data_IF_084036641423
#
_entry.id   IF_084036641423
#
_cell.length_a   1.000
_cell.length_b   1.000
_cell.length_c   1.000
_cell.angle_alpha   90.00
_cell.angle_beta   90.00
_cell.angle_gamma   90.00
#
_symmetry.space_group_name_H-M   'P 1'
#
loop_
_entity.id
_entity.type
_entity.pdbx_description
1 polymer ?
#
# COMPACT_ATOMS: atom_id res chain seq x y z
N UNK A 1 16.90 -20.93 12.47
CA UNK A 1 16.31 -19.97 13.27
C UNK A 1 14.70 -20.06 13.24
N UNK A 2 14.21 -19.59 14.44
CA UNK A 2 12.73 -19.00 14.45
C UNK A 2 13.16 -17.58 14.03
N UNK A 3 12.18 -17.25 13.12
CA UNK A 3 11.57 -16.01 12.81
C UNK A 3 11.36 -15.20 14.16
N UNK A 4 12.12 -14.72 14.89
CA UNK A 4 11.56 -13.71 16.13
C UNK A 4 10.81 -12.47 15.61
N UNK A 5 9.98 -12.50 15.22
CA UNK A 5 9.36 -11.21 14.53
C UNK A 5 7.96 -11.13 14.53
N UNK A 6 7.61 -10.22 14.95
CA UNK A 6 5.50 -9.75 14.55
C UNK A 6 5.31 -9.71 13.91
N UNK A 7 4.07 -10.78 12.97
CA UNK A 7 3.67 -10.78 11.37
C UNK A 7 2.36 -9.16 11.52
N UNK A 8 2.79 -8.78 10.38
CA UNK A 8 2.10 -7.95 9.93
C UNK A 8 1.59 -7.54 8.55
N UNK A 9 0.10 -8.20 7.75
CA UNK A 9 -0.49 -8.00 7.06
C UNK A 9 -0.88 -7.36 6.53
N UNK A 10 -0.62 -6.55 5.00
CA UNK A 10 -1.66 -5.76 4.54
C UNK A 10 -2.23 -6.43 2.85
N UNK A 11 -2.93 -6.25 2.52
CA UNK A 11 -3.51 -7.00 1.00
C UNK A 11 -3.73 -5.61 0.26
N UNK A 12 -3.23 -5.96 -1.20
CA UNK A 12 -3.67 -4.68 -2.00
C UNK A 12 -4.53 -5.41 -2.88
N UNK A 13 -5.42 -4.65 -3.80
CA UNK A 13 -6.61 -4.93 -4.25
C UNK A 13 -6.43 -3.93 -5.49
N UNK A 14 -7.29 -4.01 -6.72
CA UNK A 14 -6.99 -3.21 -8.20
C UNK A 14 -8.05 -2.84 -9.03
N UNK A 15 -9.33 -1.94 -9.20
CA UNK A 15 -9.85 -1.95 -9.94
C UNK A 15 -9.59 -1.06 -11.45
N UNK A 16 -10.46 -1.47 -12.13
CA UNK A 16 -10.14 0.03 -13.50
C UNK A 16 -11.61 -0.05 -13.78
N UNK A 17 -12.29 1.29 -14.40
CA UNK A 17 -13.05 1.73 -14.86
C UNK A 17 -12.83 2.44 -15.97
N UNK A 18 -13.84 2.03 -17.24
CA UNK A 18 -13.08 2.63 -18.35
C UNK A 18 -14.24 3.30 -19.03
N UNK A 19 -14.10 4.89 -19.78
CA UNK A 19 -15.22 5.36 -21.03
C UNK A 19 -14.92 5.63 -22.14
N UNK A 20 -15.54 5.44 -22.64
CA UNK A 20 -14.95 5.95 -24.26
C UNK A 20 -15.62 7.58 -24.83
N UNK A 21 -14.81 8.54 -24.95
CA UNK A 21 -15.54 9.66 -25.55
C UNK A 21 -15.16 10.07 -26.58
N UNK A 22 -16.36 10.35 -27.52
CA UNK A 22 -15.97 11.34 -28.57
C UNK A 22 -15.62 12.69 -28.73
N UNK A 23 -14.86 13.29 -29.49
CA UNK A 23 -14.35 14.61 -29.35
C UNK A 23 -15.62 15.72 -28.87
N UNK A 24 -16.77 15.43 -29.65
CA UNK A 24 -18.31 16.25 -30.36
C UNK A 24 -18.68 16.46 -28.92
N UNK A 25 -18.30 15.20 -27.52
CA UNK A 25 -18.88 15.33 -26.77
C UNK A 25 -18.01 15.90 -25.30
N UNK A 26 -17.04 16.69 -25.39
CA UNK A 26 -16.39 17.23 -24.84
C UNK A 26 -15.87 18.26 -25.30
N UNK A 27 -15.30 19.31 -24.09
CA UNK A 27 -15.16 20.66 -23.99
C UNK A 27 -13.92 21.01 -24.97
N UNK A 28 -13.20 22.25 -25.12
CA UNK A 28 -11.69 22.23 -25.21
C UNK A 28 -10.37 21.79 -24.57
N UNK A 29 -11.08 21.48 -23.22
CA UNK A 29 -10.05 20.91 -22.32
C UNK A 29 -10.34 19.52 -22.01
N UNK A 30 -11.00 18.73 -23.26
CA UNK A 30 -11.36 17.25 -22.61
C UNK A 30 -12.29 17.00 -21.11
N UNK A 31 -13.18 17.90 -20.94
CA UNK A 31 -14.76 17.59 -19.83
C UNK A 31 -15.58 17.37 -20.77
N UNK A 32 -16.20 16.52 -20.44
CA UNK A 32 -17.62 15.98 -20.63
C UNK A 32 -18.49 17.22 -20.54
N UNK A 33 -19.35 17.70 -21.94
CA UNK A 33 -20.05 18.40 -21.73
C UNK A 33 -21.38 18.14 -21.05
N UNK A 34 -22.27 19.17 -20.59
CA UNK A 34 -23.35 18.69 -19.47
C UNK A 34 -24.16 18.03 -20.29
N UNK A 35 -24.91 17.12 -19.68
CA UNK A 35 -25.81 15.72 -20.25
C UNK A 35 -24.80 14.79 -21.14
N UNK A 36 -24.06 14.96 -21.71
CA UNK A 36 -22.93 14.50 -22.55
C UNK A 36 -22.93 12.89 -22.09
N UNK A 37 -22.56 11.93 -22.90
CA UNK A 37 -22.94 10.03 -22.64
C UNK A 37 -21.43 9.66 -23.33
N UNK A 38 -20.55 8.74 -22.37
CA UNK A 38 -19.76 7.92 -22.83
C UNK A 38 -20.00 7.00 -24.54
N UNK A 39 -19.49 6.95 -25.97
CA UNK A 39 -19.43 5.47 -25.97
C UNK A 39 -19.67 4.78 -26.32
N UNK A 40 -18.88 4.09 -24.99
CA UNK A 40 -18.86 2.59 -24.23
C UNK A 40 -18.94 3.18 -22.94
N UNK A 41 -18.89 2.21 -21.62
CA UNK A 41 -18.94 2.94 -20.56
C UNK A 41 -18.87 1.51 -19.99
N UNK A 42 -17.94 1.17 -18.96
CA UNK A 42 -17.28 -0.11 -18.05
C UNK A 42 -16.91 0.58 -16.62
N UNK A 43 -17.80 -0.70 -15.96
CA UNK A 43 -18.29 0.17 -14.62
C UNK A 43 -16.54 -0.78 -13.94
N UNK A 44 -16.28 -0.28 -12.40
CA UNK A 44 -14.91 -0.88 -11.84
C UNK A 44 -15.25 -2.59 -12.08
N UNK A 45 -13.85 -2.56 -12.42
CA UNK A 45 -13.50 -4.33 -12.50
C UNK A 45 -12.28 -4.42 -12.09
N UNK A 46 -12.45 -6.25 -11.52
CA UNK A 46 -11.54 -6.41 -10.72
C UNK A 46 -10.04 -6.62 -11.69
N UNK A 47 -8.94 -5.88 -10.72
CA UNK A 47 -7.55 -6.39 -10.98
C UNK A 47 -6.29 -7.15 -10.78
N UNK A 48 -6.00 -7.81 -11.89
CA UNK A 48 -4.07 -8.22 -11.71
C UNK A 48 -3.12 -7.53 -10.83
N UNK A 49 -3.07 -7.71 -9.50
CA UNK A 49 -1.81 -6.90 -9.33
C UNK A 49 -0.13 -7.65 -9.25
N UNK A 50 0.65 -7.23 -10.21
CA UNK A 50 1.32 -8.61 -10.53
C UNK A 50 2.54 -8.30 -9.77
N UNK A 51 3.55 -9.49 -9.50
CA UNK A 51 4.90 -9.88 -8.12
C UNK A 51 5.48 -8.17 -8.93
N UNK A 52 5.37 -7.97 -10.01
CA UNK A 52 6.33 -6.94 -10.49
C UNK A 52 5.82 -5.27 -9.73
N UNK A 53 4.60 -5.36 -9.34
CA UNK A 53 4.26 -4.33 -7.90
C UNK A 53 5.30 -4.67 -6.78
N UNK A 54 5.21 -5.96 -6.04
CA UNK A 54 5.81 -6.17 -5.07
C UNK A 54 7.93 -5.82 -4.60
N UNK A 55 7.71 -6.64 -5.97
CA UNK A 55 9.30 -6.61 -6.17
C UNK A 55 9.64 -5.13 -6.69
N UNK A 56 9.22 -4.24 -7.07
CA UNK A 56 9.66 -2.87 -7.47
C UNK A 56 9.47 -2.28 -5.80
N UNK A 57 8.08 -2.10 -5.31
CA UNK A 57 7.51 -1.44 -4.44
C UNK A 57 8.66 -1.92 -3.28
N UNK A 58 8.32 -2.72 -2.70
CA UNK A 58 9.67 -3.54 -1.37
C UNK A 58 11.19 -3.65 -2.11
N UNK A 59 11.55 -3.69 -2.83
CA UNK A 59 13.28 -3.11 -3.40
C UNK A 59 13.78 -2.13 -3.82
N UNK A 60 12.93 -0.79 -3.66
CA UNK A 60 13.57 0.51 -4.08
C UNK A 60 14.46 0.98 -3.67
N UNK A 61 15.50 0.91 -3.70
CA UNK A 61 16.93 1.47 -3.32
C UNK A 61 16.82 3.23 -3.34
N UNK A 62 15.95 3.95 -4.85
CA UNK A 62 16.10 5.46 -4.91
C UNK A 62 15.15 6.11 -5.67
N UNK A 63 13.76 4.90 -5.41
CA UNK A 63 12.70 5.68 -6.34
C UNK A 63 11.40 5.90 -6.00
N UNK A 64 10.63 6.88 -6.55
CA UNK A 64 9.22 7.39 -5.89
C UNK A 64 8.37 6.29 -6.05
N UNK A 65 7.72 5.98 -4.98
CA UNK A 65 6.88 5.10 -5.23
C UNK A 65 5.78 5.23 -5.95
N UNK A 66 5.23 6.74 -5.82
CA UNK A 66 4.19 7.49 -6.42
C UNK A 66 3.89 7.40 -8.13
N UNK A 67 5.55 6.76 -8.76
CA UNK A 67 5.48 6.63 -10.23
C UNK A 67 5.10 4.93 -10.74
N UNK A 68 4.91 4.28 -9.63
CA UNK A 68 4.53 2.93 -9.85
C UNK A 68 3.59 2.30 -10.95
N UNK A 69 2.32 3.34 -10.73
CA UNK A 69 1.59 3.54 -11.55
C UNK A 69 1.29 4.92 -12.32
N UNK A 70 2.45 5.39 -12.92
CA UNK A 70 2.31 6.45 -13.78
C UNK A 70 2.32 6.59 -15.32
N UNK A 71 1.87 5.74 -15.85
CA UNK A 71 1.89 5.28 -16.87
C UNK A 71 0.96 3.80 -17.53
N UNK A 72 -0.39 3.89 -18.75
CA UNK A 72 -0.78 3.18 -19.21
C UNK A 72 -1.04 2.94 -20.60
N UNK A 73 -0.25 1.25 -20.93
CA UNK A 73 -0.38 0.76 -22.18
C UNK A 73 -2.07 -0.08 -22.08
N UNK A 74 -2.11 0.49 -23.44
CA UNK A 74 -3.25 -0.69 -23.92
C UNK A 74 -2.87 -1.84 -25.01
N UNK A 75 -3.80 -2.71 -25.18
CA UNK A 75 -3.06 -3.84 -25.90
C UNK A 75 -4.10 -4.85 -26.24
N UNK A 76 -3.83 -5.52 -27.17
CA UNK A 76 -4.78 -6.81 -27.47
C UNK A 76 -4.60 -8.29 -27.47
N UNK A 77 -4.26 -8.13 -25.83
CA UNK A 77 -4.45 -9.77 -25.66
C UNK A 77 -5.72 -10.21 -24.97
N UNK A 78 -5.46 -11.62 -25.07
CA UNK A 78 -6.81 -12.25 -24.35
C UNK A 78 -6.64 -13.50 -23.37
N UNK A 79 -5.59 -13.36 -23.09
CA UNK A 79 -5.54 -14.22 -21.82
C UNK A 79 -5.22 -13.56 -20.64
N UNK A 80 -6.03 -14.32 -19.85
CA UNK A 80 -6.43 -13.71 -18.14
C UNK A 80 -4.94 -13.34 -17.67
N UNK A 81 -4.95 -12.49 -16.89
CA UNK A 81 -3.96 -11.81 -15.91
C UNK A 81 -3.29 -13.03 -15.03
N UNK A 82 -1.96 -12.93 -14.70
CA UNK A 82 -1.18 -13.61 -14.04
C UNK A 82 -0.34 -12.67 -13.02
N UNK A 83 -0.12 -13.40 -11.85
CA UNK A 83 0.46 -13.06 -10.97
C UNK A 83 2.01 -12.24 -12.05
N UNK A 84 2.69 -13.14 -12.68
CA UNK A 84 4.09 -13.62 -13.09
C UNK A 84 3.84 -12.74 -14.40
N UNK A 85 2.73 -12.22 -14.81
CA UNK A 85 3.32 -11.09 -16.17
C UNK A 85 3.98 -9.81 -16.14
N UNK A 86 4.97 -9.98 -17.32
CA UNK A 86 5.79 -8.96 -17.29
C UNK A 86 5.27 -7.37 -17.97
N UNK A 87 4.16 -8.18 -19.04
CA UNK A 87 4.24 -7.52 -19.85
C UNK A 87 2.99 -8.10 -20.71
N UNK A 88 2.19 -6.39 -21.38
CA UNK A 88 1.10 -6.86 -22.29
C UNK A 88 1.59 -6.88 -23.99
N UNK A 89 0.63 -7.31 -24.38
CA UNK A 89 0.61 -7.43 -26.07
C UNK A 89 0.26 -5.89 -26.66
N UNK A 90 0.97 -4.82 -26.32
CA UNK A 90 1.06 -3.85 -26.38
C UNK A 90 0.44 -2.92 -27.48
N UNK A 91 -0.26 -2.03 -27.86
CA UNK A 91 -0.45 -1.61 -29.13
C UNK A 91 0.07 0.33 -28.58
N UNK A 92 0.51 0.77 -29.69
CA UNK A 92 0.81 2.14 -29.27
C UNK A 92 1.43 2.78 -28.16
N UNK A 93 1.70 3.90 -28.22
CA UNK A 93 2.49 4.45 -26.59
C UNK A 93 1.33 4.32 -25.34
N UNK A 94 2.50 4.13 -24.56
CA UNK A 94 1.60 4.48 -23.37
C UNK A 94 1.35 6.08 -23.42
N UNK A 95 0.43 6.34 -21.80
CA UNK A 95 -0.01 7.85 -21.46
C UNK A 95 0.19 7.82 -20.13
N UNK A 96 0.44 8.83 -19.63
CA UNK A 96 0.82 9.05 -18.22
C UNK A 96 -0.52 9.21 -17.56
N UNK A 97 -0.37 9.71 -16.23
CA UNK A 97 -1.90 9.36 -15.86
C UNK A 97 -2.26 11.19 -15.73
N UNK A 98 -3.51 11.39 -16.26
CA UNK A 98 -4.38 12.64 -16.29
C UNK A 98 -4.26 13.50 -14.87
N UNK A 99 -4.52 13.49 -13.81
CA UNK A 99 -4.54 14.42 -13.39
C UNK A 99 -2.95 14.19 -12.12
N UNK A 100 -2.79 15.47 -11.49
CA UNK A 100 -1.75 16.04 -11.04
C UNK A 100 -1.79 15.09 -9.73
N UNK A 101 -2.88 15.09 -9.25
CA UNK A 101 -3.37 14.38 -7.51
C UNK A 101 -4.12 13.42 -7.46
N UNK A 102 -3.39 11.86 -6.99
CA UNK A 102 -3.75 11.08 -6.80
C UNK A 102 -5.16 11.02 -5.43
N UNK A 103 -6.67 11.01 -5.73
CA UNK A 103 -7.19 11.38 -4.76
C UNK A 103 -7.22 10.20 -3.85
N UNK A 104 -8.20 10.51 -2.39
CA UNK A 104 -8.05 9.49 -1.33
C UNK A 104 -9.74 8.91 -0.34
N UNK A 105 -9.74 7.98 0.09
CA UNK A 105 -10.42 7.67 0.80
C UNK A 105 -10.36 6.50 1.52
N UNK A 106 -10.72 6.77 3.18
CA UNK A 106 -10.93 5.59 4.26
C UNK A 106 -11.75 5.67 4.76
N UNK A 107 -12.47 3.97 4.41
CA UNK A 107 -13.47 3.26 4.78
C UNK A 107 -13.39 2.15 5.81
N UNK A 108 -14.27 2.02 6.74
CA UNK A 108 -13.64 0.74 7.77
C UNK A 108 -12.07 0.60 7.65
N UNK A 109 -11.91 -0.59 7.43
CA UNK A 109 -10.76 -1.10 7.28
C UNK A 109 -9.39 -1.00 5.80
N UNK A 110 -10.10 -0.20 4.99
CA UNK A 110 -9.75 0.11 3.68
C UNK A 110 -9.62 1.20 3.22
N UNK A 111 -8.53 1.12 2.61
CA UNK A 111 -8.03 2.91 2.44
C UNK A 111 -7.60 2.59 0.60
N UNK A 112 -8.40 3.26 -0.02
CA UNK A 112 -8.75 3.41 -1.61
C UNK A 112 -8.03 4.58 -2.21
N UNK A 113 -7.03 4.69 -3.09
CA UNK A 113 -6.31 5.57 -3.57
C UNK A 113 -6.95 5.44 -5.22
N UNK A 114 -7.28 6.83 -5.88
CA UNK A 114 -7.85 6.43 -7.11
C UNK A 114 -6.83 7.37 -8.10
N UNK A 115 -6.16 6.89 -9.24
CA UNK A 115 -5.73 7.52 -10.04
C UNK A 115 -6.41 7.92 -11.33
N UNK A 116 -6.41 8.90 -12.29
CA UNK A 116 -6.93 8.43 -13.82
C UNK A 116 -5.92 8.68 -14.90
N UNK A 117 -6.94 8.08 -15.95
CA UNK A 117 -5.65 8.53 -17.04
C UNK A 117 -6.83 9.08 -18.45
N UNK A 118 -6.01 9.74 -19.17
CA UNK A 118 -6.82 10.26 -20.47
C UNK A 118 -5.92 10.02 -21.45
N UNK A 119 -6.27 9.53 -22.59
CA UNK A 119 -5.66 10.25 -24.15
C UNK A 119 -5.55 11.15 -24.36
N UNK A 120 -4.55 11.47 -25.79
CA UNK A 120 -5.34 12.84 -26.60
C UNK A 120 -5.99 12.43 -27.37
N UNK A 121 -7.18 12.81 -28.65
CA UNK A 121 -7.52 12.28 -29.34
C UNK A 121 -6.88 11.98 -30.25
N UNK A 122 -7.84 10.27 -31.28
CA UNK A 122 -6.78 9.94 -31.31
C UNK A 122 -5.72 9.05 -31.36
N UNK A 123 -5.52 8.86 -30.20
CA UNK A 123 -3.96 8.76 -30.08
C UNK A 123 -3.93 7.05 -29.89
N UNK A 124 -4.96 6.56 -29.22
CA UNK A 124 -5.34 4.73 -29.69
C UNK A 124 -6.62 4.88 -30.42
N UNK A 125 -6.04 4.41 -31.71
CA UNK A 125 -7.14 3.71 -32.99
C UNK A 125 -7.39 2.25 -32.92
N UNK A 126 -8.43 2.00 -33.18
CA UNK A 126 -9.06 0.64 -33.25
C UNK A 126 -9.59 -0.19 -32.03
N UNK A 127 -9.59 -1.46 -31.90
CA UNK A 127 -9.82 -2.08 -30.99
C UNK A 127 -8.87 -2.75 -29.61
N UNK A 128 -9.23 -2.74 -28.65
CA UNK A 128 -8.21 -2.60 -27.33
C UNK A 128 -8.98 -3.65 -26.53
N UNK A 129 -8.14 -4.64 -25.96
CA UNK A 129 -8.68 -5.79 -25.38
C UNK A 129 -8.17 -5.79 -23.67
N UNK A 130 -6.98 -5.43 -23.75
CA UNK A 130 -6.79 -5.45 -21.85
C UNK A 130 -5.58 -4.12 -21.52
N UNK A 131 -5.46 -3.99 -20.82
CA UNK A 131 -4.37 -2.55 -20.28
C UNK A 131 -3.58 -3.38 -19.50
N UNK A 132 -2.12 -2.33 -18.85
CA UNK A 132 -1.60 -2.42 -18.50
C UNK A 132 -0.78 -1.36 -17.78
N UNK A 133 -0.55 -1.55 -16.30
CA UNK A 133 0.00 -0.46 -15.66
C UNK A 133 1.28 -0.38 -15.16
N UNK A 134 2.29 0.92 -15.68
CA UNK A 134 3.78 0.51 -15.82
C UNK A 134 3.86 2.19 -15.00
N UNK A 135 5.46 1.43 -14.75
CA UNK A 135 6.36 3.04 -13.70
C UNK A 135 6.54 3.48 -14.91
N UNK A 136 7.27 3.27 -16.02
CA UNK A 136 8.19 4.07 -17.34
C UNK A 136 7.69 4.22 -18.64
N UNK A 137 7.58 5.26 -19.11
CA UNK A 137 6.65 5.47 -20.53
C UNK A 137 7.15 5.00 -21.80
N UNK A 138 8.33 4.09 -21.38
CA UNK A 138 9.12 2.81 -22.23
C UNK A 138 9.38 1.91 -21.05
N UNK A 139 9.31 0.18 -21.62
CA UNK A 139 9.92 -0.34 -21.17
C UNK A 139 9.91 -0.86 -19.81
N UNK A 140 10.27 -1.57 -19.22
CA UNK A 140 10.31 -2.12 -18.02
C UNK A 140 9.26 -2.82 -17.62
N UNK A 141 8.85 -3.47 -16.75
CA UNK A 141 7.62 -4.59 -16.19
C UNK A 141 6.50 -3.83 -15.97
N UNK A 142 5.17 -4.84 -16.42
CA UNK A 142 3.83 -4.55 -15.73
C UNK A 142 3.35 -4.74 -14.31
N UNK A 143 3.12 -3.80 -13.97
CA UNK A 143 2.56 -3.34 -12.86
C UNK A 143 1.28 -3.97 -11.98
N UNK A 144 0.38 -3.96 -12.79
CA UNK A 144 -0.29 -4.31 -13.13
C UNK A 144 -1.21 -4.92 -14.52
N UNK A 145 -1.88 -6.11 -14.69
CA UNK A 145 -2.44 -6.43 -15.63
C UNK A 145 -3.95 -6.44 -15.87
N UNK A 146 -5.04 -6.32 -16.58
CA UNK A 146 -6.33 -6.44 -16.95
C UNK A 146 -6.37 -6.62 -18.10
N UNK A 147 -7.69 -7.63 -18.32
CA UNK A 147 -8.31 -7.94 -19.31
C UNK A 147 -9.89 -6.91 -19.14
N UNK A 148 -10.03 -6.25 -20.39
CA UNK A 148 -11.12 -5.43 -20.16
C UNK A 148 -12.62 -6.54 -20.23
N UNK A 149 -12.89 -6.17 -19.24
CA UNK A 149 -14.57 -7.18 -19.18
C UNK A 149 -15.54 -6.51 -19.33
N UNK A 150 -16.88 -6.61 -19.76
CA UNK A 150 -18.41 -6.38 -19.16
C UNK A 150 -18.77 -6.55 -17.73
N UNK A 151 -20.27 -6.25 -17.97
CA UNK A 151 -20.82 -6.55 -16.54
C UNK A 151 -20.94 -7.72 -16.00
N UNK A 152 -20.94 -8.72 -16.98
CA UNK A 152 -20.98 -10.35 -16.13
C UNK A 152 -19.49 -10.56 -15.78
N UNK A 153 -18.30 -10.09 -16.50
CA UNK A 153 -16.81 -10.51 -16.27
C UNK A 153 -16.22 -11.46 -17.28
N UNK A 154 -17.11 -10.87 -18.47
CA UNK A 154 -16.95 -11.70 -19.43
C UNK A 154 -15.78 -10.75 -20.13
N UNK A 155 -14.58 -10.97 -20.97
CA UNK A 155 -13.27 -10.41 -21.91
C UNK A 155 -13.74 -9.76 -22.76
N UNK A 156 -14.67 -8.48 -22.56
CA UNK A 156 -14.65 -7.46 -24.14
C UNK A 156 -13.99 -7.08 -24.40
N UNK A 157 -14.22 -5.89 -25.40
CA UNK A 157 -13.40 -5.07 -26.19
C UNK A 157 -13.78 -3.64 -26.20
N UNK A 158 -13.11 -2.49 -26.15
CA UNK A 158 -13.15 -1.20 -26.28
C UNK A 158 -12.85 -0.78 -27.87
N UNK A 159 -13.65 -0.26 -28.70
CA UNK A 159 -13.27 0.50 -30.20
C UNK A 159 -13.40 1.88 -30.14
N UNK A 160 -12.08 2.29 -30.33
CA UNK A 160 -11.51 3.87 -30.98
C UNK A 160 -11.25 3.95 -32.14
N UNK A 161 -11.92 5.37 -32.45
CA UNK A 161 -11.61 5.85 -33.83
C UNK A 161 -10.50 7.19 -33.26
N UNK A 162 -10.06 8.14 -34.54
CA UNK A 162 -9.36 8.98 -34.96
C UNK A 162 -10.15 9.69 -33.62
N UNK A 163 -11.02 10.18 -33.50
CA UNK A 163 -11.53 11.36 -32.71
C UNK A 163 -12.09 11.02 -31.35
N UNK A 164 -11.58 9.70 -30.71
CA UNK A 164 -11.98 9.35 -29.44
C UNK A 164 -11.14 9.83 -28.45
N UNK A 165 -11.64 9.43 -27.80
CA UNK A 165 -10.79 9.76 -26.10
C UNK A 165 -11.14 8.38 -25.37
N UNK A 166 -9.74 7.82 -24.98
CA UNK A 166 -10.08 7.17 -23.31
C UNK A 166 -9.90 7.94 -21.91
N UNK A 167 -11.08 7.52 -21.23
CA UNK A 167 -10.74 8.13 -19.65
C UNK A 167 -10.46 6.60 -18.59
N UNK A 168 -9.93 6.50 -17.79
CA UNK A 168 -9.89 5.24 -17.31
C UNK A 168 -9.25 5.90 -15.98
N UNK A 169 -10.40 5.05 -14.96
CA UNK A 169 -10.18 5.71 -13.62
C UNK A 169 -9.43 4.14 -13.00
N UNK A 170 -8.14 4.71 -12.26
CA UNK A 170 -7.85 3.45 -11.64
C UNK A 170 -8.02 3.43 -9.86
N UNK A 171 -8.46 2.61 -9.23
CA UNK A 171 -8.34 2.48 -7.87
C UNK A 171 -7.62 1.16 -7.39
N UNK A 172 -6.42 1.52 -6.39
CA UNK A 172 -5.66 0.67 -5.89
C UNK A 172 -6.22 1.07 -4.36
N UNK A 173 -6.57 -0.13 -3.34
CA UNK A 173 -7.17 -0.13 -2.36
C UNK A 173 -6.11 -1.25 -1.90
N UNK A 174 -5.81 -0.87 -0.39
CA UNK A 174 -5.29 -1.35 0.50
C UNK A 174 -6.09 -1.79 1.78
N UNK A 175 -5.78 -3.16 2.46
CA UNK A 175 -6.91 -3.69 3.48
C UNK A 175 -6.28 -4.13 4.36
N UNK A 176 -6.38 -3.85 5.60
CA UNK A 176 -5.33 -3.90 6.88
C UNK A 176 -6.37 -5.11 8.24
N UNK A 177 -6.09 -5.90 8.88
CA UNK A 177 -6.58 -6.83 9.37
C UNK A 177 -6.76 -5.23 10.86
N UNK A 178 -8.13 -4.52 11.75
CA UNK A 178 -8.53 -3.73 12.51
C UNK A 178 -8.59 -4.71 13.82
N UNK A 179 -8.53 -6.05 13.80
CA UNK A 179 -8.74 -7.07 15.09
C UNK A 179 -7.36 -7.19 15.80
N UNK A 180 -7.48 -7.96 17.03
CA UNK A 180 -6.21 -7.94 17.96
C UNK A 180 -5.53 -8.99 17.02
N UNK A 181 -4.21 -9.28 16.67
CA UNK A 181 -3.20 -10.32 15.97
C UNK A 181 -2.66 -10.83 17.80
N UNK A 182 -2.60 -12.06 18.56
CA UNK A 182 -2.01 -12.42 18.71
C UNK A 182 -1.38 -13.81 18.68
N UNK A 183 -0.28 -13.71 19.33
CA UNK A 183 0.94 -14.63 19.42
C UNK A 183 1.94 -14.81 20.05
N UNK A 184 3.37 -15.56 20.26
CA UNK A 184 4.18 -15.60 21.44
C UNK A 184 5.41 -15.37 20.67
N UNK A 185 6.06 -14.43 21.32
CA UNK A 185 7.57 -13.89 21.30
C UNK A 185 8.52 -14.65 21.98
N UNK A 186 9.78 -14.84 21.94
CA UNK A 186 10.46 -14.95 22.77
C UNK A 186 11.92 -14.07 23.13
N UNK A 187 12.12 -13.66 24.42
CA UNK A 187 12.67 -12.56 24.27
C UNK A 187 13.62 -12.46 25.49
N UNK A 188 15.26 -12.42 25.19
CA UNK A 188 15.85 -12.85 26.28
C UNK A 188 15.36 -14.30 26.45
N UNK A 189 15.41 -15.44 25.72
CA UNK A 189 15.00 -17.01 26.95
C UNK A 189 13.66 -16.37 27.33
N UNK A 190 12.35 -15.28 27.75
CA UNK A 190 11.89 -15.73 28.28
C UNK A 190 10.40 -15.21 27.27
N UNK A 191 9.69 -16.24 27.28
CA UNK A 191 8.10 -16.05 26.22
C UNK A 191 7.33 -15.27 26.11
N UNK A 192 6.71 -14.41 25.70
CA UNK A 192 5.60 -13.15 25.91
C UNK A 192 4.89 -13.14 25.13
N UNK A 193 3.52 -13.91 25.64
CA UNK A 193 1.88 -13.63 24.40
C UNK A 193 2.14 -11.85 24.37
N UNK A 194 1.98 -11.75 23.14
CA UNK A 194 1.46 -10.69 22.65
C UNK A 194 0.61 -10.43 21.88
N UNK A 195 -0.23 -9.04 21.57
CA UNK A 195 -1.37 -8.66 21.01
C UNK A 195 -1.22 -7.07 20.88
N UNK A 196 -0.90 -7.49 19.31
CA UNK A 196 -0.88 -6.23 18.28
C UNK A 196 -2.21 -6.01 17.57
N UNK A 197 -2.26 -4.73 17.34
CA UNK A 197 -3.51 -3.86 17.12
C UNK A 197 -2.91 -2.79 16.52
N UNK A 198 -3.83 -2.39 15.29
CA UNK A 198 -3.63 -0.60 14.85
C UNK A 198 -4.24 0.33 15.75
N UNK A 199 -3.17 1.39 15.67
CA UNK A 199 -3.44 2.68 16.37
C UNK A 199 -3.23 3.44 15.26
N UNK A 200 -4.41 4.60 15.70
CA UNK A 200 -4.67 5.84 15.14
C UNK A 200 -5.14 6.05 13.59
N UNK A 201 -5.99 4.58 13.92
CA UNK A 201 -7.04 4.30 12.14
C UNK A 201 -7.62 5.59 12.58
N UNK A 202 -8.11 5.97 11.01
CA UNK A 202 -9.58 6.92 10.87
C UNK A 202 -8.91 8.41 11.42
N UNK A 203 -7.93 8.36 12.23
CA UNK A 203 -7.43 9.23 12.84
C UNK A 203 -6.56 10.86 12.39
N UNK A 204 -5.39 9.04 11.91
CA UNK A 204 -4.20 9.78 11.13
C UNK A 204 -4.21 10.06 9.57
N UNK A 205 -5.74 9.35 9.34
CA UNK A 205 -5.72 8.93 7.57
C UNK A 205 -6.08 10.06 7.11
N UNK A 206 -6.22 11.63 7.45
CA UNK A 206 -7.53 12.81 6.98
C UNK A 206 -7.04 12.70 5.77
N UNK A 207 -8.13 13.66 4.99
CA UNK A 207 -8.13 13.88 3.81
C UNK A 207 -7.01 14.69 3.39
N UNK A 208 -6.32 13.97 2.19
CA UNK A 208 -4.93 15.51 1.33
C UNK A 208 -3.60 14.82 2.61
N UNK A 209 -3.65 14.36 2.68
CA UNK A 209 -2.21 13.97 4.20
C UNK A 209 -1.46 12.21 3.64
N UNK A 210 -2.28 11.31 2.91
CA UNK A 210 -2.34 10.09 2.90
C UNK A 210 -1.42 9.43 1.77
N UNK A 211 -0.59 10.60 0.91
CA UNK A 211 -0.05 10.16 -0.44
C UNK A 211 1.73 9.69 0.45
N UNK A 212 1.62 9.87 1.76
CA UNK A 212 2.98 9.34 2.68
C UNK A 212 2.18 8.40 3.85
N UNK A 213 1.00 7.70 3.73
CA UNK A 213 0.58 6.44 4.88
C UNK A 213 1.53 5.55 4.38
N UNK A 214 2.09 4.78 5.33
CA UNK A 214 2.42 2.98 5.02
C UNK A 214 1.73 2.23 4.47
N UNK A 215 0.37 2.55 4.92
CA UNK A 215 -0.76 1.35 3.85
C UNK A 215 -1.01 2.28 2.65
N UNK A 216 -0.50 3.38 1.56
CA UNK A 216 -0.25 3.28 0.45
C UNK A 216 0.42 2.47 -0.80
N UNK A 217 -0.32 2.10 -1.53
CA UNK A 217 -0.14 1.25 -2.77
C UNK A 217 0.55 2.67 -3.39
N UNK A 218 0.52 3.72 -3.48
CA UNK A 218 0.96 4.80 -4.34
C UNK A 218 1.23 5.64 -3.34
N UNK A 219 2.60 6.00 -3.00
CA UNK A 219 3.56 7.12 -1.87
C UNK A 219 4.46 8.40 -2.55
N UNK A 220 4.53 9.38 -2.24
CA UNK A 220 5.10 10.34 -2.65
C UNK A 220 7.04 10.04 -2.17
N UNK A 221 7.21 9.01 -1.41
CA UNK A 221 8.55 8.91 -0.67
C UNK A 221 9.50 8.02 -1.80
N UNK A 222 10.56 8.24 -2.07
CA UNK A 222 11.65 7.31 -2.56
C UNK A 222 12.34 6.64 -1.73
N UNK A 223 12.00 6.76 -0.37
CA UNK A 223 13.01 5.69 0.41
C UNK A 223 12.11 4.78 1.17
N UNK A 224 12.13 3.50 1.05
CA UNK A 224 11.53 2.43 1.26
C UNK A 224 11.16 2.54 2.68
N UNK A 225 12.25 2.65 3.59
CA UNK A 225 12.68 2.80 5.17
C UNK A 225 11.05 4.10 5.29
N UNK A 226 11.29 4.73 4.78
CA UNK A 226 10.15 6.42 4.77
C UNK A 226 8.82 5.58 4.60
N UNK A 227 8.55 4.99 3.36
CA UNK A 227 7.34 4.72 2.84
C UNK A 227 6.81 3.27 3.39
N UNK A 228 7.65 2.08 4.06
CA UNK A 228 7.02 1.68 4.82
C UNK A 228 6.66 1.93 6.25
N UNK A 229 6.95 3.80 6.27
CA UNK A 229 6.46 4.58 7.20
C UNK A 229 6.02 4.13 8.49
N UNK A 230 7.13 3.28 9.25
CA UNK A 230 7.47 2.89 10.99
C UNK A 230 8.66 3.70 11.27
N UNK A 231 8.76 5.35 11.19
CA UNK A 231 9.79 5.81 11.40
C UNK A 231 10.03 5.71 13.20
N UNK A 232 8.91 5.82 13.79
CA UNK A 232 8.83 6.06 15.25
C UNK A 232 8.28 5.09 15.87
N UNK A 233 9.04 5.01 16.65
CA UNK A 233 8.58 3.79 17.89
C UNK A 233 8.55 4.33 19.04
N UNK A 234 8.08 4.17 19.70
CA UNK A 234 7.76 4.36 21.37
C UNK A 234 6.92 3.40 22.49
N UNK A 235 8.43 3.11 23.57
CA UNK A 235 7.61 1.82 24.31
C UNK A 235 6.77 2.86 25.33
N UNK A 236 6.20 1.61 26.32
CA UNK A 236 5.37 2.35 27.39
C UNK A 236 5.02 1.65 29.00
N UNK A 237 4.61 1.78 29.91
CA UNK A 237 5.49 0.99 30.83
C UNK A 237 3.69 0.15 31.14
N UNK A 238 2.78 0.48 30.40
CA UNK A 238 1.48 -0.30 30.40
C UNK A 238 1.31 -1.37 29.60
N UNK A 239 0.53 -2.50 29.65
CA UNK A 239 0.62 -3.94 28.87
C UNK A 239 -1.03 -3.30 28.22
N UNK A 240 -1.66 -2.36 28.54
CA UNK A 240 -2.86 -2.16 27.91
C UNK A 240 -2.89 -1.22 26.61
N UNK A 241 -3.23 -1.78 25.42
CA UNK A 241 -3.41 -1.26 24.27
C UNK A 241 -4.76 0.05 24.10
N UNK A 242 -4.78 1.06 23.46
CA UNK A 242 -5.28 1.51 22.97
C UNK A 242 -6.19 1.45 22.09
N UNK A 243 -7.79 2.16 21.75
CA UNK A 243 -8.81 1.76 20.90
C UNK A 243 -7.63 1.72 19.61
N UNK A 244 -8.69 1.47 18.54
CA UNK A 244 -7.83 1.60 16.94
C UNK A 244 -7.47 2.88 16.73
N UNK A 245 -7.82 3.69 16.78
CA UNK A 245 -8.29 5.49 16.71
C UNK A 245 -7.37 6.10 17.63
N UNK A 246 -6.33 5.17 18.83
CA UNK A 246 -5.75 6.20 19.57
C UNK A 246 -4.35 4.60 19.64
N UNK A 247 -3.82 5.28 20.80
CA UNK A 247 -2.23 4.51 21.37
C UNK A 247 -2.72 4.52 22.85
N UNK A 248 -1.24 3.57 23.68
CA UNK A 248 -1.49 3.40 24.71
C UNK A 248 -1.36 4.41 25.63
N UNK A 249 -1.95 4.21 27.18
CA UNK A 249 -1.70 5.66 27.82
C UNK A 249 -0.80 5.91 28.29
N UNK A 250 -0.21 6.56 29.29
CA UNK A 250 1.18 6.86 30.07
C UNK A 250 1.66 7.63 29.25
N UNK A 251 3.25 7.70 30.11
CA UNK A 251 4.55 8.26 28.77
C UNK A 251 4.94 7.43 28.30
N UNK A 252 5.64 8.11 27.29
CA UNK A 252 6.13 7.14 25.90
C UNK A 252 7.62 7.54 25.93
N UNK A 253 8.15 6.29 26.20
CA UNK A 253 10.11 6.61 26.15
C UNK A 253 9.97 5.81 24.19
N UNK A 254 11.03 6.96 23.60
CA UNK A 254 11.41 6.88 22.47
C UNK A 254 12.14 5.61 22.01
N UNK A 255 11.92 5.00 20.97
CA UNK A 255 12.87 4.39 20.53
C UNK A 255 12.99 4.17 18.76
N UNK A 256 14.62 3.57 18.60
CA UNK A 256 14.73 4.08 17.13
C UNK A 256 14.92 2.77 16.22
N UNK A 257 14.59 3.43 14.79
CA UNK A 257 14.44 2.42 13.47
C UNK A 257 15.88 1.80 13.77
N UNK A 258 16.19 0.85 14.03
CA UNK A 258 17.94 0.21 14.31
C UNK A 258 17.96 -0.23 12.91
N UNK A 259 17.12 -0.97 11.64
CA UNK A 259 17.90 -1.92 10.72
C UNK A 259 16.15 -1.99 9.92
N UNK A 260 16.40 -2.09 9.00
CA UNK A 260 15.83 -3.05 7.67
C UNK A 260 15.65 -3.31 6.88
N UNK A 261 15.59 -4.97 7.01
CA UNK A 261 16.52 -6.03 6.34
C UNK A 261 15.92 -5.50 4.85
N UNK A 262 17.45 -6.45 4.23
CA UNK A 262 17.66 -6.23 2.60
C UNK A 262 16.47 -7.18 1.76
N UNK A 263 15.16 -6.66 1.15
CA UNK A 263 14.46 -7.39 0.42
C UNK A 263 14.91 -8.86 -0.51
N UNK A 264 14.22 -9.75 0.10
CA UNK A 264 14.71 -11.00 -0.60
C UNK A 264 13.66 -11.29 -1.94
N UNK A 265 13.49 -11.26 -2.85
CA UNK A 265 12.84 -11.16 -4.21
C UNK A 265 11.94 -12.95 -3.64
N UNK A 266 10.55 -12.01 -4.69
CA UNK A 266 9.64 -13.29 -4.23
C UNK A 266 8.93 -13.11 -2.76
N UNK A 267 9.65 -13.13 -1.76
CA UNK A 267 9.15 -13.21 -0.19
C UNK A 267 7.78 -12.28 0.18
N UNK A 268 7.61 -11.02 -1.10
CA UNK A 268 6.67 -9.94 -0.56
C UNK A 268 6.74 -9.53 1.00
N UNK A 269 7.84 -10.03 1.79
CA UNK A 269 8.03 -9.25 3.36
C UNK A 269 9.11 -8.81 3.20
N UNK A 270 8.96 -7.71 4.22
CA UNK A 270 10.51 -7.09 4.78
C UNK A 270 10.34 -6.92 6.41
N UNK A 271 11.46 -7.30 6.91
CA UNK A 271 11.44 -7.26 8.73
C UNK A 271 12.07 -5.66 8.58
N UNK A 272 11.41 -5.17 9.45
CA UNK A 272 12.37 -3.77 10.33
C UNK A 272 12.37 -4.20 11.64
N UNK A 273 13.88 -3.32 12.53
CA UNK A 273 14.13 -4.09 13.75
C UNK A 273 14.17 -2.34 14.69
N UNK A 274 13.77 -2.44 15.73
CA UNK A 274 13.08 -1.28 16.59
C UNK A 274 14.32 -1.53 17.85
N UNK A 275 14.94 -0.33 18.11
CA UNK A 275 16.09 -0.64 19.55
C UNK A 275 15.37 0.43 20.80
N UNK A 276 15.43 0.25 21.54
CA UNK A 276 15.62 1.00 22.54
C UNK A 276 17.14 0.59 23.54
N UNK A 277 17.99 2.06 23.53
CA UNK A 277 19.29 1.60 23.57
C UNK A 277 19.52 1.10 25.17
N UNK A 278 20.66 1.38 25.68
CA UNK A 278 21.11 1.45 27.14
C UNK A 278 20.05 2.63 27.83
N UNK A 279 19.81 4.33 27.31
CA UNK A 279 19.48 5.28 27.71
C UNK A 279 18.30 5.14 27.74
N UNK A 280 16.96 4.57 26.66
CA UNK A 280 16.14 4.98 26.36
C UNK A 280 15.17 3.66 26.88
N UNK A 281 13.94 3.71 26.93
CA UNK A 281 12.85 2.81 27.72
C UNK A 281 13.45 2.33 28.97
N UNK A 282 13.97 3.03 29.93
CA UNK A 282 14.39 2.50 31.01
C UNK A 282 12.61 2.98 31.97
N UNK A 283 12.03 1.94 32.41
CA UNK A 283 10.86 1.86 32.92
C UNK A 283 10.76 1.19 34.84
N UNK A 284 10.75 1.72 35.67
CA UNK A 284 10.74 0.79 36.80
C UNK A 284 10.14 -0.03 36.84
N UNK A 285 8.75 -0.44 36.04
CA UNK A 285 8.33 -1.62 36.08
C UNK A 285 7.98 -2.44 34.24
N UNK A 286 9.28 -1.67 33.77
CA UNK A 286 9.47 -2.91 32.17
C UNK A 286 8.69 -2.22 31.26
N UNK A 287 8.96 -2.62 30.51
CA UNK A 287 7.76 -2.08 28.79
C UNK A 287 6.62 -3.29 29.11
N UNK A 288 5.28 -2.67 28.83
CA UNK A 288 4.23 -3.30 28.74
C UNK A 288 3.82 -3.47 27.17
N UNK A 289 3.96 -2.29 26.64
CA UNK A 289 3.67 -1.91 25.11
C UNK A 289 4.63 -0.87 24.52
N UNK A 290 4.72 -1.10 23.12
CA UNK A 290 5.46 -0.33 22.16
C UNK A 290 4.25 -0.17 20.64
N UNK A 291 4.43 1.09 20.17
CA UNK A 291 3.63 1.99 18.80
C UNK A 291 4.67 2.28 17.82
N UNK A 292 4.48 2.09 16.92
CA UNK A 292 5.08 1.75 15.69
C UNK A 292 4.20 2.68 14.62
N UNK A 293 4.53 4.02 14.65
CA UNK A 293 3.88 5.12 13.95
C UNK A 293 4.77 5.65 12.42
N UNK A 294 4.33 6.38 11.80
CA UNK A 294 4.98 7.63 11.11
C UNK A 294 4.61 8.88 11.74
N UNK A 295 5.92 9.63 11.43
CA UNK A 295 5.75 11.19 11.12
C UNK A 295 4.98 12.12 10.75
N UNK A 296 4.14 11.63 9.62
CA UNK A 296 3.14 12.13 8.75
C UNK A 296 1.85 12.14 9.21
N UNK A 297 1.31 10.84 9.32
CA UNK A 297 0.07 10.41 9.34
C UNK A 297 -0.24 10.18 10.97
N UNK A 298 0.78 9.20 12.02
CA UNK A 298 1.00 8.89 12.89
C UNK A 298 -0.19 7.62 13.36
N UNK A 299 -1.19 6.93 11.54
CA UNK A 299 -1.19 5.70 12.07
C UNK A 299 -0.28 4.55 11.98
N UNK A 300 -0.92 3.26 12.06
CA UNK A 300 0.42 1.81 12.57
C UNK A 300 -0.06 1.15 13.21
N UNK A 301 0.85 0.68 14.10
CA UNK A 301 0.26 -0.47 14.77
C UNK A 301 1.15 -0.32 16.95
N UNK A 302 0.53 -1.00 16.98
CA UNK A 302 0.13 -0.94 19.05
C UNK A 302 0.46 -2.62 19.13
N UNK A 303 1.44 -2.68 19.82
CA UNK A 303 1.62 -4.15 20.64
C UNK A 303 2.02 -4.22 22.03
N UNK A 304 1.12 -5.04 22.76
CA UNK A 304 1.10 -5.15 24.52
C UNK A 304 2.10 -6.32 24.44
N UNK A 305 2.81 -6.84 25.72
CA UNK A 305 3.41 -7.97 25.73
C UNK A 305 3.27 -8.64 27.05
N UNK A 306 3.09 -9.54 27.20
CA UNK A 306 2.70 -10.25 28.60
C UNK A 306 3.55 -11.34 28.92
N UNK A 307 4.32 -11.90 30.21
CA UNK A 307 5.44 -12.83 30.17
C UNK A 307 4.52 -13.98 30.12
N UNK A 308 4.56 -14.93 29.49
CA UNK A 308 4.16 -16.58 29.91
C UNK A 308 3.90 -17.07 30.86
N UNK A 309 4.88 -17.05 32.21
CA UNK A 309 5.26 -17.26 33.45
C UNK A 309 4.27 -16.47 34.27
N UNK A 310 3.85 -15.30 34.18
CA UNK A 310 3.04 -14.39 34.95
C UNK A 310 3.18 -13.07 35.29
N UNK A 311 2.10 -12.96 33.48
CA UNK A 311 1.97 -11.67 33.33
C UNK A 311 2.77 -10.35 33.10
N UNK A 312 4.05 -10.58 33.76
CA UNK A 312 5.09 -9.57 33.69
C UNK A 312 5.22 -9.17 32.26
N UNK A 313 5.42 -7.18 32.62
CA UNK A 313 6.10 -6.59 31.60
C UNK A 313 7.49 -7.59 31.01
N UNK A 314 8.17 -6.59 29.42
CA UNK A 314 9.73 -6.56 29.17
C UNK A 314 10.75 -6.49 30.48
N UNK A 315 11.34 -6.69 31.21
CA UNK A 315 12.07 -5.91 31.98
C UNK A 315 13.32 -5.15 31.17
N UNK A 316 13.48 -4.00 31.69
CA UNK A 316 14.36 -2.90 30.45
C UNK A 316 15.03 -1.64 31.94
N UNK A 317 16.06 -1.78 31.85
CA UNK A 317 16.76 -0.44 32.65
C UNK A 317 17.74 -0.52 31.96
N UNK A 318 19.17 0.14 32.45
CA UNK A 318 19.85 0.78 31.87
C UNK A 318 21.33 0.21 31.89
N UNK A 319 20.94 -1.40 31.71
CA UNK A 319 22.13 -1.96 31.76
C UNK A 319 21.79 -3.11 30.53
N UNK A 320 20.51 -3.23 29.93
CA UNK A 320 20.01 -3.77 28.88
C UNK A 320 19.61 -2.83 27.72
N UNK A 321 19.73 -3.19 26.49
CA UNK A 321 18.98 -3.24 25.22
C UNK A 321 17.74 -4.32 24.77
N UNK A 322 16.69 -3.45 24.34
CA UNK A 322 15.70 -4.12 23.75
C UNK A 322 15.95 -4.11 22.19
N UNK A 323 15.84 -5.08 21.42
CA UNK A 323 15.58 -4.90 20.26
C UNK A 323 14.31 -5.86 19.26
N UNK A 324 13.30 -5.23 18.47
CA UNK A 324 12.17 -5.94 18.58
C UNK A 324 11.94 -5.54 16.97
N UNK A 325 11.63 -7.35 16.52
CA UNK A 325 11.60 -7.17 15.11
C UNK A 325 10.10 -7.43 14.52
N UNK A 326 9.98 -6.74 13.50
CA UNK A 326 8.53 -6.74 13.14
C UNK A 326 8.50 -6.95 11.56
N UNK A 327 7.53 -8.12 10.83
CA UNK A 327 7.90 -8.81 9.64
C UNK A 327 7.03 -8.36 9.12
N UNK A 328 6.73 -7.01 8.16
CA UNK A 328 5.57 -6.75 7.20
C UNK A 328 5.49 -7.68 5.94
N UNK A 329 4.65 -7.80 5.89
CA UNK A 329 4.15 -8.92 4.63
C UNK A 329 2.60 -8.30 3.94
N UNK A 330 3.01 -8.47 2.34
CA UNK A 330 2.21 -7.93 1.34
C UNK A 330 1.83 -9.04 0.26
N UNK A 331 0.42 -9.15 0.48
CA UNK A 331 -0.40 -9.97 -0.61
C UNK A 331 -1.85 -9.02 -1.69
N UNK A 332 -2.22 -9.94 -2.18
CA UNK A 332 -3.45 -9.66 -3.12
C UNK A 332 -4.50 -10.06 -2.41
#
# INVERSE_FOLDING_TARGET
MQDNSIGIHTRFSGELAFQVWGAESLDENGNPLPGAKPKQELDYQPQMITDAFFETWLNGTTDTRADLFSQMGVGNGTTAAAATDTTISQIGTRFASFNSVVTYSVSGNEITQTNQYRTTKGQIIGTISEVGLFRNPTGGLTMMRSLIKDVEGTPTTLTLTSMDFLYVNWKVKSVVNLSDVTGVINLGGVDYNYVLRPCFWNSGLGAGTVNTAPFAGLCTTSNVTAALGFTIASARPTQTLGSVTSVPGGVAFAGQLFSTNTYTAGTKHRKMTYKWDITEGNTGSGIGSVTLTNNISSAGYQVSFSAVSGGGTIPKDNTNELTLGFTFSYGR
#
